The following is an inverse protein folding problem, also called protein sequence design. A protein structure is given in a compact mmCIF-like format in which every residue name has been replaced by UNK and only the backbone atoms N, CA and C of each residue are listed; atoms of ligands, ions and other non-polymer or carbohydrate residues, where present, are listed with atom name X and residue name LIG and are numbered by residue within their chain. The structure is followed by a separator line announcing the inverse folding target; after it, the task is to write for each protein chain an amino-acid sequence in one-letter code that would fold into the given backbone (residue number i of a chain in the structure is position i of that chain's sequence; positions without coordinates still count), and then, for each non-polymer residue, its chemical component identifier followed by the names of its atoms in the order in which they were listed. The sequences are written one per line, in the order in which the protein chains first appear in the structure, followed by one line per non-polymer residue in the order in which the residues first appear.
data_IF_121969082609
#
_entry.id   IF_121969082609
#
_cell.length_a   1.000
_cell.length_b   1.000
_cell.length_c   1.000
_cell.angle_alpha   90.00
_cell.angle_beta   90.00
_cell.angle_gamma   90.00
#
_symmetry.space_group_name_H-M   'P 1'
#
loop_
_entity.id
_entity.type
_entity.pdbx_description
1 polymer ?
#
# COMPACT_ATOMS: atom_id res chain seq x y z
N UNK A 1 -7.94 -24.46 8.33
CA UNK A 1 -8.77 -23.36 7.06
C UNK A 1 -8.68 -22.11 6.55
N UNK A 2 -8.55 -22.47 5.63
CA UNK A 2 -7.95 -21.23 5.32
C UNK A 2 -8.91 -20.23 5.21
N UNK A 3 -8.29 -18.90 5.73
CA UNK A 3 -8.95 -17.77 5.98
C UNK A 3 -9.58 -17.23 4.74
N UNK A 4 -10.56 -16.35 4.41
CA UNK A 4 -11.00 -16.33 3.27
C UNK A 4 -10.75 -15.12 2.35
N UNK A 5 -9.64 -14.80 3.13
CA UNK A 5 -8.57 -13.29 2.83
C UNK A 5 -7.65 -13.86 2.03
N UNK A 6 -7.86 -12.07 1.02
CA UNK A 6 -6.64 -12.42 -0.25
C UNK A 6 -6.11 -10.92 -0.20
N UNK A 7 -5.18 -10.64 -0.50
CA UNK A 7 -4.14 -9.48 -0.60
C UNK A 7 -4.39 -9.20 -2.06
N UNK A 8 -5.47 -8.46 -2.49
CA UNK A 8 -5.27 -7.74 -3.92
C UNK A 8 -4.25 -7.08 -4.45
N UNK A 9 -3.99 -6.28 -3.98
CA UNK A 9 -2.70 -4.60 -3.98
C UNK A 9 -2.20 -4.68 -2.88
N UNK A 10 -0.58 -5.16 -3.02
CA UNK A 10 0.45 -3.89 -2.03
C UNK A 10 1.08 -3.71 -2.77
N UNK A 11 1.25 -2.37 -1.92
CA UNK A 11 2.52 -0.94 -3.20
C UNK A 11 2.91 -0.05 -2.49
N UNK A 12 4.09 0.22 -2.48
CA UNK A 12 4.64 1.34 -1.91
C UNK A 12 5.09 2.30 -2.89
N UNK A 13 4.86 3.89 -2.55
CA UNK A 13 4.73 4.52 -3.77
C UNK A 13 5.47 6.03 -2.73
N UNK A 14 6.01 6.99 -3.43
CA UNK A 14 6.41 7.89 -2.75
C UNK A 14 4.99 9.02 -3.46
N UNK A 15 4.71 9.96 -2.61
CA UNK A 15 4.10 11.37 -2.59
C UNK A 15 4.47 12.02 -3.90
N UNK A 16 3.98 12.81 -5.02
CA UNK A 16 4.25 13.30 -6.13
C UNK A 16 4.93 15.03 -5.70
N UNK A 17 4.78 15.43 -4.32
CA UNK A 17 5.65 16.50 -4.20
C UNK A 17 6.99 16.06 -3.23
N UNK A 18 7.41 14.71 -3.68
CA UNK A 18 8.75 14.72 -3.05
C UNK A 18 9.47 15.04 -3.82
N UNK A 19 10.97 16.07 -3.56
CA UNK A 19 11.78 17.02 -4.07
C UNK A 19 12.41 16.27 -5.59
N UNK A 20 12.42 15.37 -5.53
CA UNK A 20 12.92 14.50 -6.51
C UNK A 20 12.81 13.37 -7.44
N UNK A 21 11.10 13.79 -7.41
CA UNK A 21 10.85 12.82 -9.04
C UNK A 21 11.14 13.82 -9.90
N UNK A 22 11.57 12.69 -11.05
CA UNK A 22 12.05 13.33 -12.41
C UNK A 22 10.72 13.01 -12.99
N UNK A 23 10.23 12.29 -12.78
CA UNK A 23 8.57 11.62 -13.78
C UNK A 23 7.72 10.81 -12.72
N UNK A 24 6.78 11.06 -13.03
CA UNK A 24 5.40 10.30 -12.29
C UNK A 24 5.46 8.96 -12.50
N UNK A 25 6.32 8.11 -13.21
CA UNK A 25 6.68 6.47 -13.28
C UNK A 25 7.29 6.44 -12.18
N UNK A 26 7.94 7.16 -11.20
CA UNK A 26 9.26 6.97 -10.53
C UNK A 26 8.26 6.67 -9.10
N UNK A 27 7.12 7.14 -8.99
CA UNK A 27 6.48 7.15 -7.77
C UNK A 27 6.14 6.12 -7.20
N UNK A 28 5.92 5.43 -8.45
CA UNK A 28 5.80 3.60 -7.90
C UNK A 28 6.75 2.73 -7.40
N UNK A 29 7.25 2.48 -5.88
CA UNK A 29 8.38 1.91 -5.44
C UNK A 29 8.43 0.28 -5.74
N UNK A 30 7.33 0.15 -5.49
CA UNK A 30 6.84 -1.83 -5.61
C UNK A 30 5.81 -1.77 -5.84
N UNK A 31 5.54 -2.75 -6.38
CA UNK A 31 3.51 -3.02 -6.75
C UNK A 31 3.80 -4.36 -6.79
N UNK A 32 2.74 -4.72 -6.32
CA UNK A 32 1.88 -6.43 -6.19
C UNK A 32 0.20 -6.54 -6.63
N UNK A 33 -0.07 -7.14 -7.73
CA UNK A 33 0.97 -7.95 -8.38
C UNK A 33 1.62 -7.29 -9.51
N UNK A 34 2.77 -7.61 -10.19
CA UNK A 34 3.39 -7.58 -10.97
C UNK A 34 2.95 -7.46 -12.61
N UNK A 35 2.26 -8.16 -12.63
CA UNK A 35 1.52 -8.04 -14.15
C UNK A 35 0.75 -6.78 -14.29
N UNK A 36 0.15 -5.49 -13.53
CA UNK A 36 -0.46 -4.47 -13.43
C UNK A 36 0.05 -3.75 -14.74
N UNK A 37 -0.39 -2.93 -15.51
CA UNK A 37 0.26 -2.09 -16.41
C UNK A 37 0.48 -0.82 -15.81
N UNK A 38 1.43 0.05 -16.22
CA UNK A 38 2.00 1.59 -15.03
C UNK A 38 0.92 1.95 -15.33
N UNK A 39 0.22 2.20 -16.34
CA UNK A 39 -1.13 3.42 -16.34
C UNK A 39 -1.88 2.78 -14.77
N UNK A 40 -2.62 1.73 -15.12
CA UNK A 40 -3.23 0.79 -13.84
C UNK A 40 -2.28 1.61 -12.41
N UNK A 41 -1.42 1.09 -12.30
CA UNK A 41 -0.53 1.26 -10.92
C UNK A 41 -0.88 2.57 -11.16
N UNK A 42 0.05 3.65 -11.50
CA UNK A 42 -0.46 4.99 -11.36
C UNK A 42 -1.59 5.54 -11.35
N UNK A 43 -2.53 4.87 -11.97
CA UNK A 43 -3.99 5.49 -11.56
C UNK A 43 -4.74 5.24 -10.06
N UNK A 44 -4.16 3.84 -9.27
CA UNK A 44 -4.37 3.29 -7.94
C UNK A 44 -3.73 4.35 -6.89
N UNK A 45 -1.88 4.60 -7.28
CA UNK A 45 -1.45 5.47 -6.32
C UNK A 45 -2.07 6.79 -6.29
N UNK A 46 -2.20 7.16 -7.71
CA UNK A 46 -2.72 8.97 -7.44
C UNK A 46 -4.45 8.96 -6.28
N UNK A 47 -5.13 7.79 -6.62
CA UNK A 47 -6.24 7.54 -5.65
C UNK A 47 -6.04 7.68 -4.06
N UNK A 48 -4.94 6.51 -3.70
CA UNK A 48 -4.63 6.39 -2.86
C UNK A 48 -3.82 7.78 -1.68
N UNK A 49 -2.93 8.43 -2.22
CA UNK A 49 -2.30 9.70 -2.21
C UNK A 49 -3.62 11.07 -2.14
N UNK A 50 -4.47 10.85 -3.99
CA UNK A 50 -5.71 12.08 -2.99
C UNK A 50 -6.18 11.72 -1.70
N UNK A 51 -6.53 10.16 -1.81
CA UNK A 51 -7.45 10.63 -0.19
C UNK A 51 -6.38 10.75 0.81
N UNK A 52 -5.31 10.44 0.74
CA UNK A 52 -4.32 10.51 1.79
C UNK A 52 -4.05 12.38 2.14
N UNK A 53 -4.04 12.61 1.13
CA UNK A 53 -3.52 14.03 0.95
C UNK A 53 -5.53 14.73 1.56
N UNK A 54 -6.42 14.35 0.95
CA UNK A 54 -7.67 14.71 1.45
C UNK A 54 -7.95 14.82 3.03
N UNK A 55 -7.55 13.60 3.87
CA UNK A 55 -7.54 13.35 5.14
C UNK A 55 -6.67 14.07 5.94
N UNK A 56 -5.28 14.42 5.15
CA UNK A 56 -4.42 15.21 6.07
C UNK A 56 -5.06 16.78 6.03
N UNK A 57 -5.53 17.03 5.23
CA UNK A 57 -6.68 18.72 5.27
C UNK A 57 -7.04 18.64 6.65
N UNK A 58 -7.95 17.80 7.33
CA UNK A 58 -8.45 17.62 8.20
C UNK A 58 -7.33 17.59 9.66
N UNK A 59 -6.34 17.27 9.65
CA UNK A 59 -5.34 16.67 10.28
C UNK A 59 -5.42 15.45 10.64
N UNK A 60 -5.73 14.50 9.96
CA UNK A 60 -6.26 13.12 10.43
C UNK A 60 -5.36 12.80 8.90
N UNK A 61 -4.38 11.67 9.43
CA UNK A 61 -3.84 11.14 8.66
C UNK A 61 -4.54 9.77 8.53
N UNK A 62 -5.07 9.09 7.35
CA UNK A 62 -5.75 7.99 6.61
C UNK A 62 -5.20 6.59 7.42
N UNK A 63 -5.72 5.87 7.91
CA UNK A 63 -5.11 4.53 8.75
C UNK A 63 -5.90 3.25 7.95
N UNK A 64 -7.13 3.60 7.18
CA UNK A 64 -8.13 2.59 6.70
C UNK A 64 -9.20 3.25 5.77
N UNK A 65 -9.39 2.91 4.46
CA UNK A 65 -10.09 3.09 4.04
C UNK A 65 -11.25 1.88 3.78
N UNK A 66 -12.46 1.74 4.19
CA UNK A 66 -13.64 0.72 3.95
C UNK A 66 -14.18 1.04 2.46
N UNK A 67 -14.64 -0.06 1.60
CA UNK A 67 -15.11 -0.05 0.57
C UNK A 67 -16.16 -1.41 0.21
N UNK A 68 -16.97 -1.31 -0.51
CA UNK A 68 -18.11 -2.13 -0.81
C UNK A 68 -17.17 -3.62 -0.53
N UNK A 69 -16.06 -3.99 -1.58
CA UNK A 69 -15.27 -5.38 -1.44
C UNK A 69 -14.01 -5.47 -0.67
N UNK A 70 -13.69 -4.67 -0.07
CA UNK A 70 -12.50 -5.02 0.97
C UNK A 70 -12.03 -3.88 1.23
N UNK A 71 -11.13 -3.69 1.89
CA UNK A 71 -10.24 -2.75 2.80
C UNK A 71 -9.11 -2.00 2.24
N UNK A 72 -8.75 -0.67 2.54
CA UNK A 72 -7.03 -0.53 2.06
C UNK A 72 -6.76 0.32 3.56
N UNK A 73 -5.49 -0.56 3.85
CA UNK A 73 -4.71 0.19 4.52
C UNK A 73 -3.00 0.85 4.53
N UNK A 74 -3.38 1.63 5.50
CA UNK A 74 -2.10 2.83 5.14
C UNK A 74 -1.43 2.88 6.11
N UNK A 75 0.08 2.84 5.59
CA UNK A 75 1.46 2.84 6.96
C UNK A 75 2.34 3.85 6.20
N UNK A 76 3.00 4.87 7.12
CA UNK A 76 3.86 5.82 6.56
C UNK A 76 4.80 5.19 6.95
N UNK A 77 5.92 4.81 6.09
CA UNK A 77 7.19 4.64 6.14
C UNK A 77 8.15 5.59 6.66
N UNK A 78 8.38 6.67 5.89
CA UNK A 78 9.04 7.80 6.17
C UNK A 78 7.79 9.12 5.57
N UNK A 79 8.42 10.39 5.72
CA UNK A 79 7.51 11.51 4.90
C UNK A 79 8.04 11.12 3.85
N UNK A 80 6.69 11.24 3.18
CA UNK A 80 6.00 11.25 1.81
C UNK A 80 6.31 9.81 1.00
N UNK A 81 6.43 8.52 1.89
CA UNK A 81 6.39 7.30 1.00
C UNK A 81 5.73 6.49 2.03
N UNK A 82 4.80 5.99 1.57
CA UNK A 82 3.69 4.89 2.19
C UNK A 82 3.51 3.51 1.52
N UNK A 83 3.35 2.79 2.55
CA UNK A 83 3.35 1.62 1.64
C UNK A 83 1.37 1.26 2.21
N UNK A 84 0.32 0.80 1.07
CA UNK A 84 -0.53 0.46 1.16
C UNK A 84 -0.92 -0.90 0.69
N UNK A 85 -2.12 -1.89 1.49
CA UNK A 85 -2.35 -2.58 1.43
C UNK A 85 -3.91 -3.26 1.19
N UNK A 86 -4.67 -3.72 -0.01
CA UNK A 86 -5.45 -3.63 -0.26
C UNK A 86 -6.24 -4.86 -0.22
N UNK A 87 -7.16 -5.56 0.85
CA UNK A 87 -7.37 -6.58 1.38
C UNK A 87 -8.87 -6.88 1.17
N UNK A 88 -9.28 -8.02 0.36
CA UNK A 88 -10.50 -8.50 0.09
C UNK A 88 -11.19 -9.57 0.31
N UNK A 89 -12.21 -9.86 0.44
CA UNK A 89 -12.74 -11.19 0.59
C UNK A 89 -12.54 -12.30 -0.35
N UNK A 90 -12.22 -13.66 -0.48
CA UNK A 90 -12.39 -13.93 -1.47
C UNK A 90 -14.10 -14.18 -2.58
N UNK A 91 -13.58 -14.05 -3.78
CA UNK A 91 -15.32 -14.12 -4.26
C UNK A 91 -16.14 -12.87 -3.52
N UNK A 92 -15.47 -11.68 -3.50
CA UNK A 92 -16.49 -10.69 -2.65
C UNK A 92 -18.04 -10.76 -3.62
N UNK A 93 -17.36 -10.78 -5.04
CA UNK A 93 -18.60 -10.31 -5.86
C UNK A 93 -19.61 -11.98 -5.94
N UNK A 94 -19.38 -12.85 -5.67
CA UNK A 94 -20.21 -13.96 -5.57
C UNK A 94 -20.88 -14.41 -4.20
N UNK A 95 -20.53 -13.26 -3.36
CA UNK A 95 -21.52 -13.15 -1.76
C UNK A 95 -22.01 -12.14 -1.67
N UNK A 96 -23.67 -12.46 -1.53
CA UNK A 96 -24.76 -11.58 -0.98
C UNK A 96 -24.32 -10.77 -0.07
N UNK A 97 -24.70 -9.45 0.08
CA UNK A 97 -24.52 -8.60 0.81
C UNK A 97 -22.83 -8.89 2.07
N UNK A 98 -21.77 -8.69 0.39
CA UNK A 98 -20.35 -9.26 0.70
C UNK A 98 -20.03 -7.72 2.03
N UNK A 99 -20.56 -6.25 1.61
CA UNK A 99 -19.80 -5.63 2.38
C UNK A 99 -19.90 -5.57 3.99
N UNK A 100 -21.30 -5.98 4.65
CA UNK A 100 -21.31 -6.82 5.82
C UNK A 100 -20.51 -7.39 6.15
N UNK A 101 -20.21 -8.60 5.45
CA UNK A 101 -19.27 -9.61 5.86
C UNK A 101 -17.58 -9.26 5.85
N UNK A 102 -17.60 -8.56 5.00
CA UNK A 102 -16.35 -7.43 4.86
C UNK A 102 -16.08 -7.42 5.97
N UNK A 103 -16.84 -6.30 6.66
CA UNK A 103 -16.82 -5.37 7.78
C UNK A 103 -16.62 -6.13 8.87
N UNK A 104 -16.97 -7.18 9.20
CA UNK A 104 -17.10 -8.13 10.00
C UNK A 104 -15.96 -9.15 10.11
N UNK A 105 -15.35 -9.45 8.99
CA UNK A 105 -14.31 -10.39 8.83
C UNK A 105 -12.65 -9.76 8.59
N UNK A 106 -12.85 -8.45 8.17
CA UNK A 106 -11.33 -7.80 8.20
C UNK A 106 -11.34 -6.96 9.04
N UNK A 107 -10.75 -7.10 9.90
CA UNK A 107 -10.26 -6.70 11.33
C UNK A 107 -9.40 -5.53 10.98
N UNK A 108 -9.57 -3.91 11.40
CA UNK A 108 -8.58 -3.10 10.61
C UNK A 108 -7.48 -2.72 11.97
N UNK A 109 -7.69 -3.68 13.23
CA UNK A 109 -6.42 -3.13 14.17
C UNK A 109 -5.87 -4.32 13.69
N UNK A 110 -5.83 -5.49 13.13
CA UNK A 110 -4.85 -6.76 12.60
C UNK A 110 -4.38 -6.14 11.62
N UNK A 111 -5.06 -6.07 10.61
CA UNK A 111 -4.53 -5.77 9.37
C UNK A 111 -3.55 -4.49 9.40
N UNK A 112 -4.51 -3.47 10.10
CA UNK A 112 -3.10 -2.35 10.24
C UNK A 112 -1.61 -3.17 10.78
N UNK A 113 -2.09 -3.54 11.96
CA UNK A 113 -0.68 -4.28 12.32
C UNK A 113 0.07 -5.08 11.90
N UNK A 114 -0.60 -5.71 11.36
CA UNK A 114 0.35 -6.37 10.53
C UNK A 114 1.16 -6.11 8.66
N UNK A 115 0.81 -4.95 8.63
CA UNK A 115 0.91 -3.94 7.77
C UNK A 115 2.15 -3.57 8.51
N UNK A 116 2.04 -2.85 9.56
CA UNK A 116 3.40 -2.09 10.41
C UNK A 116 4.44 -3.02 10.62
N UNK A 117 3.74 -3.91 11.11
CA UNK A 117 4.73 -5.02 11.26
C UNK A 117 5.86 -5.58 10.47
N UNK A 118 5.05 -5.82 8.51
CA UNK A 118 5.91 -6.22 7.77
C UNK A 118 6.64 -5.13 7.41
N UNK A 119 6.51 -3.85 7.57
CA UNK A 119 7.20 -2.68 7.13
C UNK A 119 8.61 -2.61 8.17
N UNK A 120 7.93 -2.35 9.54
CA UNK A 120 8.71 -2.30 10.13
C UNK A 120 10.32 -3.64 10.20
N UNK A 121 9.94 -4.92 9.97
CA UNK A 121 10.58 -6.28 9.40
C UNK A 121 11.20 -5.59 8.43
N UNK A 122 10.86 -5.03 7.29
CA UNK A 122 11.51 -4.65 6.03
C UNK A 122 12.69 -3.53 6.74
N UNK A 123 12.47 -2.42 7.35
CA UNK A 123 13.38 -1.29 8.04
C UNK A 123 14.62 -1.69 8.52
N UNK A 124 13.89 -2.73 9.66
CA UNK A 124 15.40 -3.43 10.22
C UNK A 124 16.51 -4.33 9.36
N UNK A 125 15.80 -4.99 8.32
CA UNK A 125 16.52 -5.82 7.56
C UNK A 125 16.93 -4.43 6.39
N UNK A 126 16.62 -3.66 6.05
CA UNK A 126 17.18 -3.24 4.83
C UNK A 126 17.78 -1.76 5.19
N UNK A 127 17.25 -0.87 6.40
CA UNK A 127 17.53 -0.12 6.70
C UNK A 127 16.21 1.14 6.59
N UNK A 128 16.68 2.28 6.92
CA UNK A 128 15.16 3.52 6.33
C UNK A 128 15.22 3.62 4.69
N UNK A 129 14.30 4.22 4.36
CA UNK A 129 13.95 4.54 2.99
C UNK A 129 14.81 5.71 2.70
N UNK A 130 16.11 5.90 1.49
CA UNK A 130 16.20 7.04 1.19
C UNK A 130 15.60 7.44 0.29
N UNK A 131 15.17 8.54 -0.50
CA UNK A 131 14.81 9.24 -1.59
C UNK A 131 15.51 10.58 -2.27
N UNK A 132 16.81 10.71 -1.73
CA UNK A 132 17.76 11.77 -1.73
C UNK A 132 17.92 11.98 -3.04
N UNK A 133 18.71 10.62 -3.72
CA UNK A 133 19.00 10.20 -5.23
C UNK A 133 18.47 9.59 -6.21
N UNK A 134 18.08 9.20 -7.23
CA UNK A 134 18.41 8.23 -7.86
C UNK A 134 18.65 6.76 -7.96
N UNK A 135 20.14 6.76 -7.57
CA UNK A 135 20.42 5.49 -6.75
C UNK A 135 20.49 4.64 -5.60
N UNK A 136 19.46 6.00 -4.67
CA UNK A 136 18.68 5.21 -3.62
C UNK A 136 17.51 4.69 -4.42
N UNK A 137 16.92 5.42 -5.39
CA UNK A 137 15.24 5.11 -5.31
C UNK A 137 15.58 3.73 -6.32
N UNK A 138 16.67 3.34 -6.65
CA UNK A 138 17.07 2.12 -8.05
C UNK A 138 17.20 1.04 -6.54
N UNK A 139 18.08 1.47 -5.54
CA UNK A 139 18.28 0.55 -4.40
C UNK A 139 17.17 0.09 -3.67
N UNK A 140 16.38 1.30 -3.59
CA UNK A 140 15.06 0.80 -2.58
C UNK A 140 14.40 -0.38 -3.25
N UNK A 141 14.13 0.18 -4.49
CA UNK A 141 13.00 -1.02 -5.69
C UNK A 141 13.39 -2.32 -5.77
N UNK A 142 14.71 -2.41 -5.74
CA UNK A 142 15.70 -3.80 -5.41
C UNK A 142 15.33 -4.38 -4.43
N UNK A 143 15.63 -3.59 -3.15
CA UNK A 143 15.29 -4.26 -1.66
C UNK A 143 13.79 -4.83 -1.85
N UNK A 144 13.02 -3.42 -1.74
CA UNK A 144 11.43 -3.95 -2.03
C UNK A 144 11.10 -5.11 -2.75
N UNK A 145 11.58 -5.32 -3.84
CA UNK A 145 11.29 -6.43 -4.53
C UNK A 145 11.89 -7.99 -4.18
N UNK A 146 12.79 -7.65 -3.57
CA UNK A 146 14.27 -8.68 -2.78
C UNK A 146 13.09 -9.58 -1.83
N UNK A 147 12.68 -8.54 -0.93
CA UNK A 147 11.56 -8.83 0.40
C UNK A 147 10.71 -9.41 0.59
N UNK A 148 9.24 -8.28 -0.25
CA UNK A 148 8.03 -8.11 -0.33
C UNK A 148 7.43 -9.64 -1.60
N UNK A 149 8.18 -9.94 -2.14
CA UNK A 149 8.17 -11.20 -2.93
C UNK A 149 8.04 -12.27 -2.58
N UNK A 150 8.70 -12.81 -0.98
CA UNK A 150 9.16 -13.65 -0.44
C UNK A 150 8.34 -13.80 0.76
N UNK A 151 7.39 -12.86 1.08
CA UNK A 151 6.41 -12.72 2.20
C UNK A 151 4.97 -12.76 1.65
#
# INVERSE_FOLDING_TARGET
MAFPLTVKEFFVFTTRHAKNLGHEAEQVLYFYPHGKSQNDQLSVVGLCEALLSFSNFFSTSCTSIHTRNGKHFFHQLIDQVWAVMNVSVVDSAAIPHCHEFCEHVIDDSLMGHRLSATCERYKLLHGPISISTDTDLEKNRKNLAAFFNKV
#
